data_IF_308308114030
#
_entry.id   IF_308308114030
#
_cell.length_a   1.000
_cell.length_b   1.000
_cell.length_c   1.000
_cell.angle_alpha   90.00
_cell.angle_beta   90.00
_cell.angle_gamma   90.00
#
_symmetry.space_group_name_H-M   'P 1'
#
loop_
_entity.id
_entity.type
_entity.pdbx_description
1 polymer ?
#
# COMPACT_ATOMS: atom_id res chain seq x y z
N UNK A 1 -51.34 34.71 -25.86
CA UNK A 1 -50.54 34.17 -24.45
C UNK A 1 -50.90 35.19 -23.29
N UNK A 2 -51.54 35.32 -22.43
CA UNK A 2 -51.82 36.17 -21.24
C UNK A 2 -50.48 36.86 -20.26
N UNK A 3 -50.76 37.95 -20.02
CA UNK A 3 -49.43 39.15 -19.40
C UNK A 3 -49.63 38.78 -18.09
N UNK A 4 -50.54 37.53 -17.63
CA UNK A 4 -50.38 36.74 -16.71
C UNK A 4 -49.59 35.49 -16.33
N UNK A 5 -49.57 35.03 -17.65
CA UNK A 5 -48.35 33.46 -17.39
C UNK A 5 -46.95 33.92 -17.55
N UNK A 6 -46.79 35.25 -18.15
CA UNK A 6 -45.62 35.57 -18.63
C UNK A 6 -45.12 36.06 -16.96
N UNK A 7 -45.70 36.90 -16.16
CA UNK A 7 -45.68 37.44 -14.72
C UNK A 7 -45.46 36.26 -13.61
N UNK A 8 -46.31 34.98 -13.93
CA UNK A 8 -46.04 33.89 -13.01
C UNK A 8 -44.51 33.11 -13.23
N UNK A 9 -44.27 32.96 -14.76
CA UNK A 9 -42.93 32.61 -14.90
C UNK A 9 -42.21 33.03 -14.66
N UNK A 10 -42.05 34.18 -14.22
CA UNK A 10 -40.43 35.16 -13.90
C UNK A 10 -40.53 35.48 -12.70
N UNK A 11 -41.50 35.23 -11.77
CA UNK A 11 -41.50 34.81 -10.23
C UNK A 11 -41.29 33.82 -9.44
N UNK A 12 -41.51 32.51 -10.60
CA UNK A 12 -40.93 30.97 -10.42
C UNK A 12 -39.20 31.20 -10.33
N UNK A 13 -39.17 31.89 -11.79
CA UNK A 13 -37.85 31.98 -12.38
C UNK A 13 -36.88 32.36 -10.25
N UNK A 14 -37.21 33.50 -10.71
CA UNK A 14 -36.59 34.50 -9.15
C UNK A 14 -36.31 33.60 -7.98
N UNK A 15 -37.95 33.04 -7.57
CA UNK A 15 -37.79 31.99 -6.80
C UNK A 15 -37.31 30.59 -6.77
N UNK A 16 -36.54 30.29 -7.81
CA UNK A 16 -36.00 28.91 -7.87
C UNK A 16 -34.39 29.54 -8.10
N UNK A 17 -34.20 30.58 -7.95
CA UNK A 17 -33.03 30.94 -8.17
C UNK A 17 -32.13 31.84 -6.65
N UNK A 18 -33.75 32.32 -6.44
CA UNK A 18 -32.87 32.51 -4.48
C UNK A 18 -33.10 30.73 -3.73
N UNK A 19 -33.76 30.36 -4.56
CA UNK A 19 -33.80 28.95 -3.52
C UNK A 19 -32.12 28.19 -3.93
N UNK A 20 -32.17 27.81 -5.09
CA UNK A 20 -30.76 27.62 -5.64
C UNK A 20 -29.72 28.18 -4.76
N UNK A 21 -29.57 29.38 -4.82
CA UNK A 21 -28.20 30.62 -4.42
C UNK A 21 -28.65 29.66 -2.89
N UNK A 22 -29.76 29.99 -2.18
CA UNK A 22 -29.96 29.87 -0.36
C UNK A 22 -29.24 28.41 -0.14
N UNK A 23 -29.54 27.32 -0.67
CA UNK A 23 -29.42 26.07 -1.28
C UNK A 23 -27.91 26.17 -0.74
N UNK A 24 -26.85 26.52 -1.87
CA UNK A 24 -25.80 26.77 -2.03
C UNK A 24 -25.06 27.37 -1.21
N UNK A 25 -25.44 28.55 -0.50
CA UNK A 25 -24.78 29.15 0.90
C UNK A 25 -25.04 28.32 2.22
N UNK A 26 -26.30 28.10 2.12
CA UNK A 26 -26.32 26.85 3.43
C UNK A 26 -25.82 25.86 3.23
N UNK A 27 -25.46 25.23 2.10
CA UNK A 27 -24.42 23.92 2.22
C UNK A 27 -23.06 24.24 2.26
N UNK A 28 -22.09 25.67 2.08
CA UNK A 28 -21.37 26.14 2.05
C UNK A 28 -21.17 26.72 3.35
N UNK A 29 -21.64 27.28 4.31
CA UNK A 29 -21.68 27.78 5.86
C UNK A 29 -22.10 26.41 6.63
N UNK A 30 -22.97 25.29 6.38
CA UNK A 30 -23.62 24.79 7.50
C UNK A 30 -22.23 23.28 6.57
N UNK A 31 -21.73 23.27 5.76
CA UNK A 31 -20.48 22.23 5.80
C UNK A 31 -19.69 22.46 6.31
N UNK A 32 -19.38 22.23 7.56
CA UNK A 32 -18.09 21.20 8.01
C UNK A 32 -17.28 21.41 7.30
N UNK A 33 -16.31 22.33 7.27
CA UNK A 33 -15.08 22.60 6.43
C UNK A 33 -13.81 21.45 6.58
N UNK A 34 -14.21 20.72 7.44
CA UNK A 34 -13.33 20.11 8.20
C UNK A 34 -12.02 20.64 8.65
N UNK A 35 -11.17 20.15 9.36
CA UNK A 35 -10.17 20.21 10.36
C UNK A 35 -9.71 21.35 8.84
N UNK A 36 -8.81 22.45 9.96
CA UNK A 36 -7.86 23.71 8.85
C UNK A 36 -6.65 22.82 8.01
N UNK A 37 -6.00 23.39 6.92
CA UNK A 37 -4.62 22.77 6.64
C UNK A 37 -3.78 22.86 7.96
N UNK A 38 -3.72 24.01 9.10
CA UNK A 38 -2.97 24.08 9.87
C UNK A 38 -2.98 22.56 10.73
N UNK A 39 -4.40 22.68 10.86
CA UNK A 39 -4.78 21.60 12.26
C UNK A 39 -4.27 20.13 11.62
N UNK A 40 -4.23 20.00 9.95
CA UNK A 40 -3.43 18.77 10.03
C UNK A 40 -2.48 18.45 10.23
N UNK A 41 -1.52 19.82 9.64
CA UNK A 41 -0.30 19.81 10.04
C UNK A 41 0.01 19.56 11.23
N UNK A 42 -0.11 20.48 12.30
CA UNK A 42 -0.52 20.31 13.80
C UNK A 42 -0.19 18.97 14.45
N UNK A 43 -1.48 18.66 13.61
CA UNK A 43 -1.97 16.81 13.88
C UNK A 43 -0.69 15.71 13.37
N UNK A 44 -0.44 15.97 12.36
CA UNK A 44 0.50 15.16 11.89
C UNK A 44 1.87 15.30 12.50
N UNK A 45 2.40 16.65 12.95
CA UNK A 45 3.85 17.01 13.95
C UNK A 45 3.77 15.83 15.07
N UNK A 46 2.29 16.05 15.84
CA UNK A 46 2.58 15.19 17.02
C UNK A 46 2.48 14.08 16.93
N UNK A 47 1.77 13.63 16.20
CA UNK A 47 1.78 11.89 15.32
C UNK A 47 3.85 11.69 15.39
N UNK A 48 4.43 12.24 14.34
CA UNK A 48 5.58 11.95 13.84
C UNK A 48 6.45 12.47 15.09
N UNK A 49 5.99 13.06 16.31
CA UNK A 49 6.89 13.25 17.45
C UNK A 49 6.87 11.89 18.59
N UNK A 50 5.15 11.23 18.29
CA UNK A 50 5.27 9.58 19.23
C UNK A 50 5.56 8.84 18.18
N UNK A 51 5.79 8.77 16.94
CA UNK A 51 6.37 7.86 15.81
C UNK A 51 7.87 6.93 16.78
N UNK A 52 7.73 5.76 16.49
CA UNK A 52 8.76 5.02 16.53
C UNK A 52 9.20 4.34 15.52
N UNK A 53 10.59 3.60 15.43
CA UNK A 53 10.13 2.55 13.64
C UNK A 53 9.68 1.47 14.21
N UNK A 54 9.10 1.05 13.34
CA UNK A 54 8.27 -0.17 13.62
C UNK A 54 6.83 0.11 13.33
N UNK A 55 6.31 0.94 13.64
CA UNK A 55 5.12 1.46 14.45
C UNK A 55 4.22 1.72 12.95
N UNK A 56 3.05 1.52 12.74
CA UNK A 56 2.30 1.62 11.59
C UNK A 56 1.22 2.79 11.64
N UNK A 57 1.34 3.47 10.80
CA UNK A 57 0.68 4.87 11.14
C UNK A 57 -0.85 4.41 9.94
N UNK A 58 -1.79 4.60 10.08
CA UNK A 58 -3.38 4.12 9.40
C UNK A 58 -3.73 5.91 9.56
N UNK A 59 -4.06 6.14 8.04
CA UNK A 59 -4.86 7.11 8.18
C UNK A 59 -6.17 6.72 7.57
N UNK A 60 -6.88 7.61 8.33
CA UNK A 60 -9.34 6.93 8.43
C UNK A 60 -9.40 8.52 8.20
N UNK A 61 -10.45 8.06 7.77
CA UNK A 61 -10.66 7.16 6.46
C UNK A 61 -9.96 7.75 5.27
N UNK A 62 -9.61 6.87 4.37
CA UNK A 62 -8.13 6.74 3.51
C UNK A 62 -8.54 7.63 2.39
N UNK A 63 -9.24 8.72 2.37
CA UNK A 63 -9.34 10.40 1.54
C UNK A 63 -9.28 11.05 2.35
N UNK A 64 -8.12 11.15 3.60
CA UNK A 64 -7.82 11.87 4.56
C UNK A 64 -5.88 12.44 4.13
N UNK A 65 -5.66 11.69 2.77
CA UNK A 65 -4.59 11.73 2.54
C UNK A 65 -3.72 13.12 2.46
N UNK A 66 -4.13 13.91 2.82
CA UNK A 66 -3.45 15.19 3.20
C UNK A 66 -2.53 15.53 4.16
N UNK A 67 -2.81 14.63 5.68
CA UNK A 67 -1.91 14.13 6.52
C UNK A 67 -0.41 13.48 6.09
N UNK A 68 -0.32 12.80 4.67
CA UNK A 68 0.72 12.52 4.29
C UNK A 68 1.58 13.43 3.89
N UNK A 69 1.23 14.80 3.35
CA UNK A 69 2.38 15.77 3.46
C UNK A 69 3.35 16.31 4.50
N UNK A 70 2.74 16.22 5.87
CA UNK A 70 2.91 16.54 6.68
C UNK A 70 3.95 15.66 7.61
N UNK A 71 3.47 14.32 7.56
CA UNK A 71 3.99 12.99 7.75
C UNK A 71 5.64 12.68 7.51
N UNK A 72 5.68 13.53 5.88
CA UNK A 72 7.58 13.45 5.61
C UNK A 72 7.19 11.82 5.21
N UNK A 73 8.65 11.66 5.24
CA UNK A 73 9.44 10.25 5.07
C UNK A 73 8.77 9.15 6.00
N UNK A 74 7.67 9.37 6.75
CA UNK A 74 7.21 8.36 7.13
C UNK A 74 6.12 7.36 6.02
N UNK A 75 5.92 6.05 6.20
CA UNK A 75 5.34 5.27 5.44
C UNK A 75 3.55 4.70 6.13
N UNK A 76 2.69 6.18 5.96
CA UNK A 76 1.28 6.03 6.18
C UNK A 76 0.64 4.96 5.11
N UNK A 77 -0.51 4.05 5.95
CA UNK A 77 -1.36 3.62 4.79
C UNK A 77 -2.79 4.06 4.96
N UNK A 78 -3.73 4.54 4.17
CA UNK A 78 -4.25 4.70 4.13
C UNK A 78 -5.61 3.68 2.80
N UNK A 79 -5.69 2.34 4.28
CA UNK A 79 -6.43 1.39 3.25
C UNK A 79 -8.51 2.09 3.46
N UNK A 80 -9.01 1.09 2.74
CA UNK A 80 -10.26 1.43 2.52
C UNK A 80 -11.20 0.76 3.88
N UNK A 81 -10.47 -0.37 4.23
CA UNK A 81 -10.98 -1.31 5.00
C UNK A 81 -9.24 -1.69 5.70
N UNK A 82 -9.11 -1.00 6.86
CA UNK A 82 -8.33 -0.76 7.98
C UNK A 82 -8.20 -2.14 9.00
N UNK A 83 -8.85 -3.22 8.60
CA UNK A 83 -8.48 -4.27 9.79
C UNK A 83 -8.24 -5.63 8.56
N UNK A 84 -8.30 -5.19 7.39
CA UNK A 84 -7.22 -5.90 6.53
C UNK A 84 -5.49 -5.98 6.37
N UNK A 85 -5.07 -4.72 7.03
CA UNK A 85 -3.39 -4.59 7.44
C UNK A 85 -2.90 -5.57 8.28
N UNK A 86 -1.73 -5.93 8.19
CA UNK A 86 -0.83 -7.03 8.82
C UNK A 86 -0.36 -5.93 9.91
N UNK A 87 -1.24 -6.50 10.93
CA UNK A 87 -0.63 -5.52 12.19
C UNK A 87 0.24 -6.35 13.40
N UNK A 88 0.49 -7.76 12.71
CA UNK A 88 1.57 -8.55 13.25
C UNK A 88 2.96 -8.14 13.45
N UNK A 89 3.54 -6.83 12.32
CA UNK A 89 5.11 -6.94 12.05
C UNK A 89 4.99 -5.58 12.90
N UNK A 90 4.14 -4.64 13.40
CA UNK A 90 4.29 -3.55 14.11
C UNK A 90 4.10 -3.43 15.50
N UNK A 91 4.71 -2.72 16.25
CA UNK A 91 4.72 -2.84 17.49
C UNK A 91 3.49 -1.74 18.12
N UNK A 92 3.27 -0.64 17.33
CA UNK A 92 2.27 0.11 17.85
C UNK A 92 1.13 0.57 16.26
N UNK A 93 -0.15 0.96 16.32
CA UNK A 93 -0.65 0.94 15.32
C UNK A 93 -1.28 2.30 15.83
N UNK A 94 -0.70 3.75 14.97
CA UNK A 94 -1.21 4.67 15.34
C UNK A 94 -2.43 5.38 14.00
N UNK A 95 -3.68 5.33 15.26
CA UNK A 95 -4.89 6.41 13.63
C UNK A 95 -5.19 7.46 13.60
N UNK A 96 -4.75 8.21 12.80
CA UNK A 96 -4.52 9.25 12.47
C UNK A 96 -6.39 9.23 11.69
N UNK A 97 -6.99 9.65 12.41
CA UNK A 97 -9.06 9.65 12.35
C UNK A 97 -9.39 10.89 11.85
N UNK A 98 -9.69 11.30 10.53
CA UNK A 98 -10.82 12.48 10.59
C UNK A 98 -12.62 11.98 11.04
N UNK A 99 -13.20 13.04 11.72
CA UNK A 99 -14.15 12.94 11.54
C UNK A 99 -14.98 11.80 12.49
N UNK A 100 -14.29 11.45 13.36
CA UNK A 100 -14.99 10.21 14.10
C UNK A 100 -14.05 8.88 13.85
N UNK A 101 -13.56 8.88 12.86
CA UNK A 101 -12.86 7.42 11.89
C UNK A 101 -12.06 6.96 12.74
N UNK A 102 -10.96 6.90 13.90
CA UNK A 102 -10.15 6.12 14.63
C UNK A 102 -11.24 6.07 15.77
N UNK A 103 -12.24 6.68 16.41
CA UNK A 103 -13.73 5.94 17.22
C UNK A 103 -14.32 5.10 16.76
N UNK A 104 -14.44 4.87 15.31
CA UNK A 104 -15.18 3.92 14.39
C UNK A 104 -14.53 2.43 14.88
N UNK A 105 -12.93 2.78 14.88
CA UNK A 105 -12.34 1.31 14.47
C UNK A 105 -11.57 0.79 16.13
N UNK A 106 -12.31 1.75 17.38
CA UNK A 106 -11.19 1.32 18.41
C UNK A 106 -12.59 0.03 19.00
N UNK A 107 -13.47 -0.11 18.47
CA UNK A 107 -14.47 -1.73 19.01
C UNK A 107 -13.71 -2.89 18.10
N UNK A 108 -13.51 -2.86 16.63
CA UNK A 108 -12.61 -3.58 15.85
C UNK A 108 -11.52 -3.87 16.50
N UNK A 109 -10.34 -2.95 16.71
CA UNK A 109 -9.31 -3.12 16.90
C UNK A 109 -9.28 -4.22 18.59
N UNK A 110 -9.77 -3.64 19.28
CA UNK A 110 -10.10 -4.50 20.59
C UNK A 110 -10.10 -5.57 20.36
N UNK A 111 -11.52 -6.51 19.82
CA UNK A 111 -11.71 -7.78 19.12
C UNK A 111 -10.77 -8.61 18.34
N UNK A 112 -9.72 -7.53 17.92
CA UNK A 112 -8.30 -7.87 17.07
C UNK A 112 -7.17 -8.12 17.79
N UNK A 113 -7.62 -8.09 19.60
CA UNK A 113 -6.46 -8.29 20.19
C UNK A 113 -5.66 -7.04 20.52
N UNK A 114 -5.80 -5.45 20.29
CA UNK A 114 -5.07 -4.38 19.64
C UNK A 114 -5.29 -3.71 21.56
N UNK A 115 -4.44 -3.64 22.19
CA UNK A 115 -4.70 -2.85 23.49
C UNK A 115 -4.68 -1.00 23.59
N UNK A 116 -5.69 -0.29 23.36
CA UNK A 116 -5.64 0.76 23.54
C UNK A 116 -4.86 1.68 24.12
N UNK A 117 -3.84 2.49 23.75
CA UNK A 117 -2.69 3.14 24.49
C UNK A 117 -3.35 4.15 25.10
N UNK A 118 -3.29 5.10 24.02
CA UNK A 118 -3.89 6.79 23.81
C UNK A 118 -4.66 6.98 22.97
N UNK A 119 -5.68 8.12 23.24
CA UNK A 119 -6.73 8.88 22.53
C UNK A 119 -6.42 10.01 22.51
N UNK A 120 -6.03 11.02 21.01
CA UNK A 120 -5.91 12.54 21.52
C UNK A 120 -6.95 13.31 20.59
N UNK A 121 -7.23 14.29 20.83
CA UNK A 121 -7.90 15.03 19.67
C UNK A 121 -7.43 16.23 19.87
N UNK A 122 -6.33 16.51 19.24
CA UNK A 122 -5.25 17.41 19.00
C UNK A 122 -6.11 18.99 18.51
N UNK A 123 -7.26 18.57 17.83
CA UNK A 123 -7.73 19.75 17.07
C UNK A 123 -9.50 19.13 16.64
N UNK A 124 -10.28 20.13 17.15
CA UNK A 124 -11.82 19.39 15.95
C UNK A 124 -11.67 18.91 14.99
N UNK A 125 -12.11 17.67 15.30
CA UNK A 125 -12.19 16.76 14.02
C UNK A 125 -11.42 16.01 13.46
N UNK A 126 -10.65 16.04 14.47
CA UNK A 126 -9.21 15.08 14.25
C UNK A 126 -8.54 14.21 15.31
N UNK A 127 -8.79 13.25 15.38
CA UNK A 127 -8.37 12.33 16.59
C UNK A 127 -7.07 11.40 16.23
N UNK A 128 -6.37 11.10 17.06
CA UNK A 128 -5.23 10.56 17.05
C UNK A 128 -5.12 9.41 18.17
N UNK A 129 -5.66 8.01 17.71
CA UNK A 129 -5.60 6.95 18.86
C UNK A 129 -4.37 5.95 18.72
N UNK A 130 -3.64 5.70 19.39
CA UNK A 130 -2.77 5.02 19.20
C UNK A 130 -2.76 2.99 20.50
N UNK A 131 -2.71 2.33 19.46
CA UNK A 131 -2.86 0.73 19.33
C UNK A 131 -1.69 0.08 20.51
N UNK A 132 -1.05 -0.87 21.14
CA UNK A 132 -0.34 -1.62 21.30
C UNK A 132 -0.63 -2.79 20.61
N UNK A 133 0.24 -4.01 20.17
CA UNK A 133 0.05 -5.22 19.55
C UNK A 133 0.41 -6.07 20.19
N UNK A 134 -0.16 -7.18 20.90
CA UNK A 134 0.25 -7.59 21.59
C UNK A 134 1.48 -8.68 21.00
N UNK A 135 0.60 -9.42 19.73
CA UNK A 135 1.83 -10.27 19.12
C UNK A 135 2.31 -9.55 18.15
N UNK A 136 3.74 -10.01 18.39
CA UNK A 136 4.53 -9.48 17.42
C UNK A 136 5.60 -10.46 16.99
N UNK A 137 5.57 -10.19 15.61
CA UNK A 137 6.34 -10.87 14.47
C UNK A 137 7.16 -10.04 14.40
N UNK A 138 9.14 -10.09 14.23
CA UNK A 138 9.64 -9.27 13.95
C UNK A 138 10.26 -9.15 12.76
N UNK A 139 10.50 -8.26 11.22
CA UNK A 139 11.08 -8.70 10.51
C UNK A 139 12.74 -8.88 10.62
N UNK A 140 13.07 -9.78 10.15
CA UNK A 140 14.56 -10.28 10.20
C UNK A 140 15.19 -9.75 8.69
N UNK A 141 14.24 -9.87 7.96
CA UNK A 141 14.71 -9.81 6.64
C UNK A 141 13.99 -8.86 5.81
N UNK A 142 13.94 -7.58 5.40
CA UNK A 142 12.85 -7.31 4.01
C UNK A 142 13.80 -7.24 2.86
N UNK A 143 12.53 -7.97 1.97
CA UNK A 143 13.03 -8.50 0.62
C UNK A 143 13.54 -6.60 -0.40
N UNK A 144 12.06 -6.16 0.21
CA UNK A 144 11.90 -4.37 -0.43
C UNK A 144 13.27 -3.40 -0.14
N UNK A 145 13.73 -3.85 1.20
CA UNK A 145 15.09 -2.83 1.79
C UNK A 145 15.98 -3.15 0.60
N UNK A 146 16.41 -4.91 1.00
CA UNK A 146 17.15 -5.48 0.33
C UNK A 146 17.67 -5.47 -0.99
N UNK A 147 16.75 -4.71 -1.88
CA UNK A 147 16.39 -4.77 -3.20
C UNK A 147 17.83 -4.83 -3.83
N UNK A 148 18.85 -3.88 -3.58
CA UNK A 148 20.22 -3.43 -4.07
C UNK A 148 21.10 -4.78 -4.15
N UNK A 149 21.11 -5.49 -2.84
CA UNK A 149 21.65 -6.71 -3.07
C UNK A 149 20.82 -8.28 -3.66
N UNK A 150 20.01 -7.45 -4.69
CA UNK A 150 19.63 -9.13 -5.65
C UNK A 150 20.15 -9.05 -6.38
N UNK A 151 20.30 -10.32 -6.80
CA UNK A 151 20.36 -10.46 -8.59
C UNK A 151 19.24 -10.71 -9.65
N UNK A 152 18.99 -9.82 -10.41
CA UNK A 152 17.98 -9.78 -10.94
C UNK A 152 18.48 -10.51 -12.71
N UNK A 153 17.54 -11.76 -13.32
CA UNK A 153 17.48 -11.97 -14.56
C UNK A 153 16.15 -12.42 -15.17
N UNK A 154 16.35 -11.99 -16.20
CA UNK A 154 14.93 -12.76 -17.39
C UNK A 154 15.69 -14.02 -17.48
N UNK A 155 15.09 -14.71 -17.35
CA UNK A 155 14.62 -16.67 -18.06
C UNK A 155 13.59 -16.64 -19.07
N UNK A 156 14.50 -16.74 -20.07
CA UNK A 156 13.60 -17.35 -21.47
C UNK A 156 12.71 -18.68 -21.22
N UNK A 157 11.95 -18.73 -22.22
CA UNK A 157 11.08 -20.51 -22.29
C UNK A 157 11.91 -21.18 -23.08
N UNK A 158 13.02 -21.10 -22.79
CA UNK A 158 14.52 -21.67 -23.83
C UNK A 158 15.46 -22.08 -22.34
N UNK A 159 14.83 -21.69 -21.46
CA UNK A 159 16.10 -21.40 -20.80
C UNK A 159 17.17 -20.17 -20.37
N UNK A 160 17.35 -19.96 -21.58
CA UNK A 160 17.98 -18.87 -21.37
C UNK A 160 18.42 -17.79 -20.60
N UNK A 161 18.99 -17.62 -20.02
CA UNK A 161 19.20 -16.50 -18.14
C UNK A 161 20.41 -15.19 -19.32
N UNK A 162 19.57 -14.00 -18.92
CA UNK A 162 19.54 -12.57 -19.44
C UNK A 162 19.46 -11.95 -18.37
N UNK A 163 20.69 -11.26 -17.49
CA UNK A 163 20.77 -10.66 -16.42
C UNK A 163 20.34 -8.82 -16.87
N UNK A 164 19.87 -8.57 -15.92
CA UNK A 164 19.62 -7.06 -15.82
C UNK A 164 20.10 -6.88 -15.11
N UNK A 165 21.29 -6.02 -15.36
CA UNK A 165 22.95 -5.51 -14.73
C UNK A 165 22.64 -4.47 -14.51
N UNK A 166 21.80 -3.29 -14.60
CA UNK A 166 21.75 -2.14 -14.48
C UNK A 166 21.08 -1.75 -13.23
N UNK A 167 21.81 -1.19 -11.85
CA UNK A 167 21.19 -0.73 -10.89
C UNK A 167 21.52 0.42 -11.10
N UNK A 168 20.08 1.00 -10.36
CA UNK A 168 20.45 2.58 -10.76
C UNK A 168 19.68 3.03 -9.30
N UNK A 169 20.17 4.23 -8.40
CA UNK A 169 19.53 4.62 -6.89
C UNK A 169 18.39 5.61 -7.13
N UNK A 170 19.09 6.22 -8.64
CA UNK A 170 18.24 7.91 -8.75
C UNK A 170 16.82 7.47 -9.19
N UNK A 171 15.96 5.95 -9.88
CA UNK A 171 14.66 5.53 -10.60
C UNK A 171 13.82 5.11 -9.71
N UNK A 172 12.70 5.57 -9.78
CA UNK A 172 11.64 4.98 -9.23
C UNK A 172 10.32 5.52 -8.85
N UNK A 173 8.83 5.49 -9.23
CA UNK A 173 7.67 5.94 -9.14
C UNK A 173 7.48 6.71 -7.72
N UNK A 174 8.38 7.61 -7.37
CA UNK A 174 8.07 8.29 -5.57
C UNK A 174 9.53 9.05 -5.85
N UNK A 175 10.68 8.70 -6.39
CA UNK A 175 11.97 9.05 -6.01
C UNK A 175 13.16 8.29 -6.02
N UNK A 176 14.09 8.82 -5.72
CA UNK A 176 15.27 7.65 -5.70
C UNK A 176 15.50 6.49 -4.68
N UNK A 177 14.81 5.32 -5.06
CA UNK A 177 14.42 4.40 -4.11
C UNK A 177 15.09 3.17 -5.03
N UNK A 178 16.15 3.02 -6.09
CA UNK A 178 16.69 1.81 -6.39
C UNK A 178 15.95 1.08 -7.21
N UNK A 179 16.20 0.58 -8.91
CA UNK A 179 15.88 -0.07 -9.26
C UNK A 179 17.18 -0.73 -10.75
N UNK A 180 16.49 -2.48 -10.46
CA UNK A 180 17.44 -2.90 -11.74
C UNK A 180 16.95 -3.09 -13.23
N UNK A 181 17.15 -2.57 -14.09
CA UNK A 181 16.77 -2.59 -15.37
C UNK A 181 17.24 -3.63 -16.35
N UNK A 182 16.72 -4.58 -16.63
CA UNK A 182 16.48 -5.53 -17.88
C UNK A 182 16.80 -5.01 -19.63
N UNK A 183 18.26 -5.17 -20.18
CA UNK A 183 18.03 -4.66 -21.14
C UNK A 183 17.47 -4.79 -22.17
N UNK A 184 16.19 -5.07 -22.28
CA UNK A 184 15.19 -5.53 -23.30
C UNK A 184 13.74 -4.75 -22.70
N UNK A 185 13.85 -3.43 -23.33
CA UNK A 185 12.82 -2.51 -22.78
C UNK A 185 12.83 -1.77 -21.40
N UNK A 186 14.14 -1.24 -21.15
CA UNK A 186 14.15 -0.72 -19.66
C UNK A 186 13.27 0.06 -18.94
N UNK A 187 12.16 0.64 -19.87
CA UNK A 187 10.60 1.06 -19.66
C UNK A 187 9.80 0.44 -18.94
N UNK A 188 9.75 -0.63 -19.59
CA UNK A 188 8.81 -1.52 -18.59
C UNK A 188 8.99 -2.95 -18.11
N UNK A 189 10.42 -2.96 -18.34
CA UNK A 189 11.37 -4.60 -17.95
C UNK A 189 12.51 -4.15 -17.02
N UNK A 190 11.83 -4.05 -15.15
CA UNK A 190 12.85 -3.93 -14.40
C UNK A 190 11.95 -4.49 -13.26
N UNK A 191 13.08 -4.25 -12.34
CA UNK A 191 12.36 -4.40 -10.66
C UNK A 191 13.25 -3.18 -9.97
N UNK A 192 12.20 -2.37 -9.22
CA UNK A 192 11.96 -1.52 -8.48
C UNK A 192 11.25 -1.28 -7.33
N UNK A 193 11.89 -0.17 -5.95
CA UNK A 193 11.19 0.21 -5.10
C UNK A 193 9.97 1.30 -5.64
N UNK A 194 8.70 1.18 -5.49
CA UNK A 194 7.86 1.94 -6.27
C UNK A 194 6.56 2.44 -5.29
N UNK A 195 6.06 3.58 -5.61
CA UNK A 195 4.21 3.56 -4.88
C UNK A 195 3.14 3.32 -5.86
N UNK A 196 2.93 2.08 -5.31
CA UNK A 196 1.51 1.85 -6.58
C UNK A 196 0.30 1.53 -6.17
N UNK A 197 -0.90 1.90 -6.64
CA UNK A 197 -2.15 1.40 -6.65
C UNK A 197 -2.10 0.24 -6.31
N UNK A 198 -2.76 0.13 -5.10
CA UNK A 198 -2.44 -1.63 -5.02
C UNK A 198 -4.48 -1.78 -4.44
N UNK A 199 -5.49 -1.71 -5.56
CA UNK A 199 -6.66 -1.29 -5.25
C UNK A 199 -6.52 0.06 -5.41
N UNK A 200 -8.02 0.58 -4.22
CA UNK A 200 -7.67 1.88 -3.89
C UNK A 200 -6.93 2.35 -3.19
N UNK A 201 -5.60 1.93 -2.58
CA UNK A 201 -4.48 1.97 -1.74
C UNK A 201 -3.33 2.54 -2.28
N UNK A 202 -2.36 3.76 -1.95
CA UNK A 202 -0.90 3.40 -2.54
C UNK A 202 -0.72 2.33 -1.63
N UNK A 203 0.66 1.60 -1.92
CA UNK A 203 1.44 0.44 -1.48
C UNK A 203 3.09 1.08 -1.44
N UNK A 204 3.69 1.04 -1.10
CA UNK A 204 5.17 0.82 -1.54
C UNK A 204 5.59 -0.58 -1.46
N UNK A 205 6.19 -1.05 -2.52
CA UNK A 205 6.40 -2.49 -2.79
C UNK A 205 7.59 -2.34 -4.07
N UNK A 206 7.94 -4.09 -3.85
CA UNK A 206 8.47 -4.21 -5.27
C UNK A 206 7.55 -4.26 -6.22
N UNK A 207 8.03 -3.53 -7.63
CA UNK A 207 7.37 -3.55 -8.71
C UNK A 207 7.79 -4.37 -9.98
N UNK A 208 7.18 -5.77 -10.09
CA UNK A 208 7.93 -6.41 -11.15
C UNK A 208 7.10 -6.30 -12.17
N UNK A 209 6.95 -5.86 -13.29
CA UNK A 209 6.33 -6.97 -13.95
C UNK A 209 6.60 -8.12 -15.20
N UNK A 210 5.72 -8.94 -15.33
CA UNK A 210 6.32 -10.57 -15.63
C UNK A 210 6.31 -10.03 -17.56
N UNK A 211 7.58 -10.69 -17.80
CA UNK A 211 8.20 -10.53 -19.22
C UNK A 211 6.58 -11.34 -19.99
N UNK A 212 6.58 -11.16 -21.41
CA UNK A 212 5.98 -11.76 -22.51
C UNK A 212 5.94 -12.89 -22.77
N UNK A 213 6.79 -13.94 -21.83
CA UNK A 213 7.18 -15.32 -22.58
C UNK A 213 8.39 -15.22 -21.42
N UNK A 214 8.58 -16.80 -20.82
CA UNK A 214 9.28 -16.96 -19.55
C UNK A 214 9.20 -16.38 -18.23
N UNK A 215 9.88 -15.51 -17.40
CA UNK A 215 9.51 -15.63 -15.70
C UNK A 215 10.98 -14.62 -15.45
N UNK A 216 10.85 -13.26 -15.04
CA UNK A 216 11.75 -12.42 -14.49
C UNK A 216 11.95 -12.79 -12.42
N UNK A 217 12.85 -13.14 -12.67
CA UNK A 217 13.99 -14.12 -11.33
C UNK A 217 14.36 -12.83 -10.65
N UNK A 218 14.67 -13.34 -9.21
CA UNK A 218 14.59 -11.73 -8.39
C UNK A 218 15.07 -12.69 -7.06
N UNK A 219 16.88 -12.92 -7.20
CA UNK A 219 17.86 -13.92 -6.28
C UNK A 219 18.05 -12.88 -5.26
N UNK A 220 17.88 -13.61 -3.83
CA UNK A 220 18.53 -13.21 -2.82
C UNK A 220 19.41 -14.13 -1.91
N UNK A 221 20.64 -13.83 -1.72
CA UNK A 221 21.20 -14.35 -1.21
C UNK A 221 21.53 -14.19 0.25
N UNK A 222 22.00 -15.13 0.66
CA UNK A 222 22.30 -15.43 2.01
C UNK A 222 21.22 -14.85 3.34
N UNK A 223 19.85 -14.63 2.76
CA UNK A 223 18.81 -14.68 3.46
C UNK A 223 18.56 -15.46 4.72
N UNK A 224 18.53 -14.62 6.09
CA UNK A 224 18.22 -15.35 7.11
C UNK A 224 17.03 -15.82 7.36
N UNK A 225 16.87 -17.46 7.52
CA UNK A 225 15.36 -17.93 7.98
C UNK A 225 15.32 -18.14 9.27
N UNK A 226 13.92 -17.85 9.72
CA UNK A 226 13.40 -16.88 10.74
C UNK A 226 11.78 -17.87 11.36
N UNK A 227 11.85 -18.85 10.27
CA UNK A 227 10.15 -19.74 10.73
C UNK A 227 9.36 -19.04 9.90
N UNK A 228 9.28 -17.93 8.88
CA UNK A 228 8.33 -17.71 8.46
C UNK A 228 8.67 -17.14 7.08
N UNK A 229 8.35 -17.03 6.07
CA UNK A 229 8.63 -16.19 4.95
C UNK A 229 7.02 -15.28 4.78
N UNK A 230 6.72 -14.01 4.64
CA UNK A 230 5.11 -13.85 4.69
C UNK A 230 5.38 -12.19 3.93
N UNK A 231 4.25 -12.11 3.17
CA UNK A 231 3.92 -11.01 2.38
C UNK A 231 2.84 -10.61 1.57
N UNK A 232 2.75 -9.86 0.58
CA UNK A 232 1.24 -9.28 -0.02
C UNK A 232 1.60 -9.17 -1.43
N UNK A 233 0.78 -9.82 -2.48
CA UNK A 233 0.63 -8.99 -3.75
C UNK A 233 -0.55 -8.62 -4.56
N UNK A 234 0.19 -8.57 -5.73
CA UNK A 234 -1.07 -8.19 -6.60
C UNK A 234 -0.92 -7.33 -8.13
N UNK A 235 -2.39 -7.16 -8.31
CA UNK A 235 -2.02 -6.57 -9.65
C UNK A 235 -2.45 -5.10 -8.92
N UNK A 236 -1.61 -4.21 -9.62
CA UNK A 236 -2.16 -2.64 -9.52
C UNK A 236 -3.49 -2.54 -10.05
N UNK A 237 -4.43 -0.98 -9.60
CA UNK A 237 -5.56 -0.87 -10.10
C UNK A 237 -5.09 -0.67 -11.59
N UNK A 238 -4.39 0.33 -12.05
CA UNK A 238 -4.69 0.61 -13.41
C UNK A 238 -3.87 -1.00 -14.44
N UNK A 239 -3.24 -1.84 -13.69
CA UNK A 239 -3.57 -3.20 -14.64
C UNK A 239 -4.90 -3.48 -14.37
N UNK A 240 -5.75 -3.95 -13.47
CA UNK A 240 -6.93 -4.70 -13.55
C UNK A 240 -8.44 -4.37 -14.83
N UNK A 241 -7.63 -3.01 -15.36
CA UNK A 241 -8.43 -2.60 -16.16
C UNK A 241 -7.76 -2.63 -17.54
N UNK A 242 -6.88 -3.32 -17.87
CA UNK A 242 -6.56 -3.75 -19.03
C UNK A 242 -5.99 -5.56 -19.14
N UNK A 243 -4.91 -5.57 -18.13
CA UNK A 243 -4.89 -7.15 -18.09
C UNK A 243 -5.94 -8.13 -18.60
N UNK A 244 -5.59 -9.07 -19.21
CA UNK A 244 -6.18 -10.45 -19.47
C UNK A 244 -5.93 -11.52 -18.78
N UNK A 245 -5.15 -11.22 -18.06
CA UNK A 245 -4.40 -12.93 -17.66
C UNK A 245 -3.64 -12.49 -16.00
N UNK A 246 -3.87 -13.65 -15.34
CA UNK A 246 -3.39 -13.80 -14.22
C UNK A 246 -1.84 -13.34 -13.95
N UNK A 247 -1.12 -13.48 -13.31
CA UNK A 247 0.74 -13.08 -12.49
C UNK A 247 0.54 -14.21 -11.50
N UNK A 248 1.57 -15.51 -12.09
CA UNK A 248 2.11 -16.36 -11.29
C UNK A 248 3.54 -15.44 -10.40
N UNK A 249 3.36 -15.66 -9.14
CA UNK A 249 4.49 -15.30 -7.75
C UNK A 249 5.18 -16.56 -7.90
N UNK A 250 6.01 -17.19 -8.12
CA UNK A 250 6.91 -18.28 -7.22
C UNK A 250 8.10 -18.44 -6.60
N UNK A 251 8.15 -18.69 -5.36
CA UNK A 251 8.64 -18.23 -4.42
C UNK A 251 9.94 -19.80 -4.16
N UNK A 252 10.94 -19.62 -4.37
CA UNK A 252 11.89 -20.65 -4.45
C UNK A 252 13.06 -20.45 -3.49
N UNK A 253 13.02 -21.46 -2.07
CA UNK A 253 14.27 -21.47 -1.01
C UNK A 253 15.03 -22.26 -0.94
N UNK A 254 16.21 -22.31 -1.43
CA UNK A 254 17.37 -23.29 -1.51
C UNK A 254 17.36 -24.42 -0.21
N UNK A 255 17.46 -25.41 -0.45
CA UNK A 255 17.38 -26.56 0.56
C UNK A 255 15.42 -26.76 1.47
N UNK A 256 14.83 -26.07 0.90
CA UNK A 256 13.68 -25.85 1.71
C UNK A 256 12.19 -26.60 0.41
N UNK A 257 12.22 -25.79 -0.57
CA UNK A 257 11.61 -26.10 -1.46
C UNK A 257 10.95 -24.57 -2.46
N UNK A 258 9.71 -25.03 -3.05
CA UNK A 258 9.16 -24.53 -3.93
C UNK A 258 8.14 -24.31 -4.04
N UNK A 259 7.20 -22.75 -3.66
CA UNK A 259 5.55 -22.78 -3.34
C UNK A 259 5.65 -21.47 -4.49
N UNK A 260 4.19 -21.94 -5.19
CA UNK A 260 3.58 -21.12 -6.89
C UNK A 260 1.86 -20.40 -6.06
N UNK A 261 2.24 -19.12 -6.05
CA UNK A 261 1.22 -18.54 -5.82
C UNK A 261 0.37 -17.50 -7.26
N UNK A 262 -1.16 -17.93 -7.72
CA UNK A 262 -1.25 -17.54 -8.67
C UNK A 262 -2.11 -16.23 -7.81
N UNK A 263 -2.45 -14.81 -9.13
CA UNK A 263 -3.31 -13.46 -8.51
C UNK A 263 -3.75 -13.15 -9.52
N UNK A 264 -5.00 -13.43 -9.98
CA UNK A 264 -6.24 -13.13 -10.16
C UNK A 264 -6.35 -11.58 -10.32
N UNK A 265 -6.87 -11.24 -11.56
CA UNK A 265 -6.85 -9.88 -12.27
C UNK A 265 -8.06 -8.49 -10.68
N UNK A 266 -8.85 -9.43 -10.14
CA UNK A 266 -9.06 -8.60 -8.69
C UNK A 266 -8.30 -8.61 -7.61
N UNK A 267 -7.41 -9.36 -7.41
CA UNK A 267 -6.36 -9.52 -6.74
C UNK A 267 -5.47 -8.40 -6.65
N UNK A 268 -5.57 -7.29 -5.79
CA UNK A 268 -4.78 -6.40 -5.38
C UNK A 268 -3.56 -6.13 -4.48
N UNK A 269 -3.55 -7.16 -3.46
CA UNK A 269 -2.70 -6.92 -2.29
C UNK A 269 -3.36 -8.04 -1.40
N UNK A 270 -3.46 -9.57 -1.84
CA UNK A 270 -3.54 -10.77 -1.40
C UNK A 270 -2.44 -10.88 -0.27
N UNK A 271 -2.71 -11.37 0.81
CA UNK A 271 -1.48 -12.00 1.41
C UNK A 271 -1.01 -13.47 1.07
N UNK A 272 0.33 -13.99 1.66
CA UNK A 272 0.65 -15.14 1.14
C UNK A 272 2.13 -15.24 2.35
N UNK A 273 1.89 -16.66 2.43
CA UNK A 273 3.10 -16.77 3.89
C UNK A 273 3.15 -18.49 3.10
N UNK A 274 4.21 -18.56 3.79
CA UNK A 274 5.43 -19.82 3.86
C UNK A 274 6.27 -20.35 5.01
N UNK A 275 6.29 -21.59 5.58
CA UNK A 275 6.82 -22.11 6.91
C UNK A 275 7.91 -22.02 6.04
N UNK A 276 9.25 -21.92 7.06
CA UNK A 276 10.46 -21.83 6.54
C UNK A 276 11.15 -22.71 7.55
N UNK A 277 12.55 -23.24 7.62
CA UNK A 277 13.95 -23.33 9.03
C UNK A 277 13.29 -21.90 9.94
N UNK A 278 14.01 -22.62 11.27
CA UNK A 278 13.96 -21.02 12.12
C UNK A 278 15.61 -20.96 11.90
N UNK A 279 16.42 -21.31 11.44
CA UNK A 279 18.10 -21.39 11.66
C UNK A 279 18.54 -21.25 10.34
N UNK A 280 20.06 -20.55 10.07
CA UNK A 280 20.31 -20.77 8.79
C UNK A 280 20.07 -19.65 8.23
N UNK A 281 21.00 -19.93 6.71
CA UNK A 281 20.29 -19.04 5.36
C UNK A 281 20.62 -20.28 4.18
N UNK A 282 19.57 -19.31 3.30
CA UNK A 282 19.35 -19.82 2.31
C UNK A 282 18.98 -18.77 1.11
N UNK A 283 19.27 -19.02 -0.49
CA UNK A 283 18.61 -18.47 -1.66
C UNK A 283 17.55 -18.44 -1.63
N UNK A 284 16.62 -17.39 -1.67
CA UNK A 284 15.58 -17.02 -1.93
C UNK A 284 15.18 -16.35 -3.48
N UNK A 285 14.58 -16.77 -4.37
CA UNK A 285 14.41 -16.51 -5.65
C UNK A 285 12.72 -16.66 -5.75
N UNK A 286 12.98 -15.16 -5.92
CA UNK A 286 11.24 -14.67 -5.94
C UNK A 286 10.67 -14.74 -7.98
N UNK A 287 10.14 -15.81 -8.53
CA UNK A 287 9.95 -16.21 -9.82
C UNK A 287 8.37 -15.48 -10.43
N UNK A 288 8.76 -14.28 -11.21
CA UNK A 288 7.47 -13.82 -11.78
C UNK A 288 6.82 -13.70 -13.19
N UNK A 289 5.92 -14.70 -13.11
CA UNK A 289 5.28 -15.04 -14.59
C UNK A 289 4.19 -14.59 -15.13
N UNK A 290 3.35 -14.64 -16.29
CA UNK A 290 2.10 -14.56 -16.48
C UNK A 290 1.97 -15.26 -17.98
N UNK A 291 1.00 -15.70 -18.17
CA UNK A 291 0.61 -16.57 -19.80
C UNK A 291 0.45 -15.45 -21.18
N UNK A 292 0.02 -13.89 -20.47
CA UNK A 292 0.16 -13.19 -21.07
C UNK A 292 0.42 -11.75 -20.25
N UNK A 293 1.54 -11.18 -20.52
CA UNK A 293 2.01 -10.32 -19.48
C UNK A 293 1.75 -9.16 -19.84
N UNK A 294 0.76 -8.82 -20.92
CA UNK A 294 0.01 -7.71 -21.59
C UNK A 294 0.59 -5.86 -20.26
N UNK A 295 -0.90 -5.83 -19.92
CA UNK A 295 -0.95 -4.76 -18.94
C UNK A 295 -0.93 -4.91 -17.12
N UNK A 296 -0.33 -6.54 -17.01
CA UNK A 296 -0.18 -7.04 -16.30
C UNK A 296 0.86 -6.16 -15.04
N UNK A 297 0.75 -5.17 -14.66
CA UNK A 297 1.59 -4.29 -13.78
C UNK A 297 1.03 -5.28 -12.19
N UNK A 298 2.23 -5.53 -12.09
CA UNK A 298 2.41 -6.44 -10.73
C UNK A 298 3.14 -5.89 -9.76
N UNK A 299 2.93 -6.12 -8.28
CA UNK A 299 3.73 -5.28 -7.14
C UNK A 299 3.61 -6.89 -5.91
N UNK A 300 4.65 -6.42 -5.21
CA UNK A 300 4.97 -7.64 -4.09
C UNK A 300 5.41 -6.88 -2.87
N UNK A 301 5.23 -7.34 -1.81
CA UNK A 301 6.01 -7.36 -0.40
C UNK A 301 6.15 -8.73 0.09
N UNK A 302 7.45 -8.71 0.53
CA UNK A 302 7.82 -9.98 0.73
C UNK A 302 8.97 -9.79 2.74
N UNK A 303 8.69 -10.34 3.72
CA UNK A 303 9.89 -10.18 4.39
C UNK A 303 10.32 -11.91 4.67
N UNK A 304 11.30 -11.80 5.97
CA UNK A 304 11.47 -12.88 6.57
C UNK A 304 11.22 -12.67 7.84
N UNK A 305 10.13 -13.46 8.80
CA UNK A 305 9.47 -12.73 9.99
C UNK A 305 10.32 -14.05 11.10
N UNK A 306 10.18 -13.58 12.49
CA UNK A 306 10.49 -14.36 13.97
C UNK A 306 9.30 -13.98 14.81
N UNK A 307 8.27 -14.68 14.97
CA UNK A 307 7.35 -14.44 15.82
C UNK A 307 8.51 -14.45 17.05
N UNK A 308 7.63 -13.66 18.18
CA UNK A 308 8.28 -13.72 19.49
C UNK A 308 7.45 -14.95 20.25
N UNK A 309 8.60 -15.15 20.81
CA UNK A 309 7.86 -16.44 21.82
C UNK A 309 7.35 -15.92 23.21
#
# INVERSE_FOLDING_TARGET
MSSRTSRALGILTVLGTIAAGSYGTAFWLLRDRGPSAEAIEAAARELRTAYEPGDLILIQPFYATRAREWLGDLDPVAPQNPLLEDFETHRRVHVFGLFGSAEALAEPFLRMGLSRVKVESPTKGITIATYSVSATTSIEYSFRDELKRARVTYEQTDGKLEPCDRYTDEFGRGGAMGRWSCRRDAEWFYVGKEWHRMGDHPRLCLWAHPPNSGRLRIEFGDVPLTGILAGRAGHTLNSSLHARERVDLEIEISGVGRQVYSFGLSEHWRPFSLVTPDVGTATVTFSVSSPDAGANHFCFEASMRRRSG
#
